data_IF_537948323751
#
_entry.id   IF_537948323751
#
_cell.length_a   1.000
_cell.length_b   1.000
_cell.length_c   1.000
_cell.angle_alpha   90.00
_cell.angle_beta   90.00
_cell.angle_gamma   90.00
#
_symmetry.space_group_name_H-M   'P 1'
#
loop_
_entity.id
_entity.type
_entity.pdbx_description
1 polymer ?
#
# COMPACT_ATOMS: atom_id res chain seq x y z
N UNK A 1 0.08 12.10 -23.82
CA UNK A 1 0.23 12.28 -22.40
C UNK A 1 -0.76 12.89 -21.44
N UNK A 2 -2.07 13.03 -22.04
CA UNK A 2 -3.61 13.05 -21.37
C UNK A 2 -3.90 11.86 -20.59
N UNK A 3 -4.13 10.99 -21.28
CA UNK A 3 -4.82 9.90 -21.00
C UNK A 3 -3.98 9.48 -19.83
N UNK A 4 -2.56 9.22 -19.33
CA UNK A 4 -1.73 8.50 -18.84
C UNK A 4 -1.81 9.92 -17.10
N UNK A 5 -1.89 11.17 -17.49
CA UNK A 5 -2.39 11.88 -16.40
C UNK A 5 -3.77 11.56 -15.71
N UNK A 6 -4.69 11.59 -16.42
CA UNK A 6 -5.80 11.07 -15.87
C UNK A 6 -5.83 9.71 -15.23
N UNK A 7 -5.59 8.75 -16.11
CA UNK A 7 -5.33 7.21 -14.92
C UNK A 7 -4.53 7.30 -13.88
N UNK A 8 -3.53 8.04 -13.78
CA UNK A 8 -3.14 8.47 -12.52
C UNK A 8 -3.78 9.25 -11.70
N UNK A 9 -4.44 10.30 -12.02
CA UNK A 9 -5.08 11.15 -11.30
C UNK A 9 -5.99 9.66 -10.29
N UNK A 10 -7.25 9.59 -11.30
CA UNK A 10 -7.93 8.45 -10.67
C UNK A 10 -7.60 7.33 -9.76
N UNK A 11 -6.75 6.51 -9.85
CA UNK A 11 -5.46 5.59 -9.00
C UNK A 11 -5.16 6.35 -8.32
N UNK A 12 -4.72 7.46 -7.69
CA UNK A 12 -3.76 8.00 -6.90
C UNK A 12 -4.58 8.82 -6.05
N UNK A 13 -5.33 9.40 -6.74
CA UNK A 13 -6.14 10.37 -5.82
C UNK A 13 -7.34 10.01 -5.31
N UNK A 14 -8.10 9.73 -6.62
CA UNK A 14 -9.81 9.58 -6.71
C UNK A 14 -10.14 7.94 -6.01
N UNK A 15 -9.35 7.16 -6.33
CA UNK A 15 -9.54 6.15 -5.39
C UNK A 15 -9.27 5.76 -4.30
N UNK A 16 -7.92 6.47 -3.40
CA UNK A 16 -8.30 6.16 -1.89
C UNK A 16 -9.42 7.28 -1.29
N UNK A 17 -9.62 8.10 -2.39
CA UNK A 17 -10.63 8.73 -1.15
C UNK A 17 -11.99 8.44 -1.24
N UNK A 18 -11.90 8.01 -2.58
CA UNK A 18 -13.41 7.30 -2.18
C UNK A 18 -13.67 6.18 -1.31
N UNK A 19 -12.31 5.65 -1.37
CA UNK A 19 -12.04 4.48 -0.27
C UNK A 19 -12.46 4.70 1.15
N UNK A 20 -11.69 5.75 1.00
CA UNK A 20 -11.45 6.61 2.77
C UNK A 20 -12.62 7.31 2.96
N UNK A 21 -13.48 7.68 2.16
CA UNK A 21 -15.07 8.03 2.36
C UNK A 21 -15.82 7.02 2.84
N UNK A 22 -16.20 6.09 1.89
CA UNK A 22 -17.06 4.59 2.65
C UNK A 22 -16.27 4.41 3.61
N UNK A 23 -15.01 4.25 4.12
CA UNK A 23 -14.75 3.86 5.51
C UNK A 23 -15.07 4.77 6.74
N UNK A 24 -15.65 6.04 6.53
CA UNK A 24 -15.90 7.05 7.32
C UNK A 24 -17.06 7.16 7.54
N UNK A 25 -17.64 6.96 6.31
CA UNK A 25 -19.71 6.88 6.35
C UNK A 25 -20.17 5.83 7.01
N UNK A 26 -19.67 4.49 6.82
CA UNK A 26 -20.11 3.50 7.24
C UNK A 26 -19.12 2.44 8.00
N UNK A 27 -19.46 1.82 8.97
CA UNK A 27 -18.74 0.86 9.64
C UNK A 27 -19.24 -0.60 10.13
N UNK A 28 -18.94 -1.54 9.15
CA UNK A 28 -19.18 -2.71 9.08
C UNK A 28 -17.91 -3.28 8.38
N UNK A 29 -18.30 -4.80 8.07
CA UNK A 29 -17.51 -5.94 7.45
C UNK A 29 -17.52 -5.15 6.05
N UNK A 30 -18.05 -4.88 5.13
CA UNK A 30 -18.21 -4.34 3.99
C UNK A 30 -17.01 -3.43 3.41
N UNK A 31 -17.25 -2.28 4.51
CA UNK A 31 -16.57 -1.41 4.73
C UNK A 31 -14.86 -1.67 4.81
N UNK A 32 -14.50 -2.52 6.11
CA UNK A 32 -13.76 -3.22 6.43
C UNK A 32 -12.55 -3.76 5.25
N UNK A 33 -13.21 -4.75 4.45
CA UNK A 33 -12.55 -5.03 3.12
C UNK A 33 -12.22 -3.91 2.25
N UNK A 34 -13.10 -2.82 2.32
CA UNK A 34 -12.43 -1.60 1.37
C UNK A 34 -11.59 -0.62 2.39
N UNK A 35 -11.11 -0.70 3.60
CA UNK A 35 -10.20 -0.15 4.26
C UNK A 35 -8.71 -1.28 4.28
N UNK A 36 -8.80 -2.42 4.03
CA UNK A 36 -7.91 -3.43 3.57
C UNK A 36 -7.41 -2.76 2.12
N UNK A 37 -8.25 -2.81 1.15
CA UNK A 37 -8.24 -2.52 -0.35
C UNK A 37 -7.41 -1.10 0.16
N UNK A 38 -7.61 -0.16 0.75
CA UNK A 38 -7.05 1.47 0.91
C UNK A 38 -5.92 1.32 1.41
N UNK A 39 -5.69 0.01 2.40
CA UNK A 39 -4.19 -0.05 3.18
C UNK A 39 -3.03 -0.54 1.79
N UNK A 40 -3.73 -1.38 1.07
CA UNK A 40 -2.94 -2.54 -0.10
C UNK A 40 -2.92 -1.52 -1.20
N UNK A 41 -2.95 -0.35 -1.50
CA UNK A 41 -3.40 0.35 -2.31
C UNK A 41 -1.53 1.32 -2.76
N UNK A 42 -0.82 1.76 -1.29
CA UNK A 42 0.29 2.23 -1.64
C UNK A 42 1.05 1.51 -2.27
N UNK A 43 1.14 0.33 -2.08
CA UNK A 43 2.18 -1.14 -2.40
C UNK A 43 2.49 -1.76 -3.87
N UNK A 44 1.00 -1.43 -4.92
CA UNK A 44 1.21 -1.39 -6.03
C UNK A 44 1.59 0.00 -6.88
N UNK A 45 2.06 -0.82 -7.93
CA UNK A 45 3.24 0.24 -8.74
C UNK A 45 1.71 1.24 -9.58
N UNK A 46 2.57 2.62 -9.82
CA UNK A 46 1.79 3.23 -10.60
C UNK A 46 1.58 2.29 -11.95
N UNK A 47 -0.28 2.68 -12.43
CA UNK A 47 -0.58 2.06 -13.81
C UNK A 47 0.37 2.79 -14.89
N UNK A 48 1.16 1.57 -15.19
CA UNK A 48 1.56 1.50 -16.34
C UNK A 48 1.46 0.72 -17.10
N UNK A 49 1.18 0.12 -18.45
CA UNK A 49 1.64 -1.00 -19.52
C UNK A 49 1.61 -2.40 -18.89
N UNK A 50 3.04 -2.28 -18.01
CA UNK A 50 3.52 -3.75 -18.04
C UNK A 50 2.76 -4.04 -16.81
N UNK A 51 2.72 -3.06 -15.76
CA UNK A 51 2.25 -2.86 -14.59
C UNK A 51 0.55 -3.08 -14.12
N UNK A 52 -0.20 -2.98 -15.40
CA UNK A 52 -1.61 -3.34 -15.76
C UNK A 52 -1.98 -4.41 -16.44
N UNK A 53 -0.86 -4.93 -16.78
CA UNK A 53 -0.96 -6.66 -17.07
C UNK A 53 -0.55 -7.63 -15.90
N UNK A 54 -0.20 -6.46 -15.11
CA UNK A 54 0.54 -7.35 -13.66
C UNK A 54 -0.38 -7.29 -12.25
N UNK A 55 0.32 -7.23 -11.47
CA UNK A 55 -1.05 -7.24 -10.41
C UNK A 55 -1.58 -5.84 -10.00
N UNK A 56 -0.80 -4.68 -10.14
CA UNK A 56 -2.10 -3.92 -10.32
C UNK A 56 -3.44 -3.67 -11.48
N UNK A 57 -2.86 -4.46 -12.49
CA UNK A 57 -4.49 -4.49 -12.92
C UNK A 57 -5.71 -5.68 -12.40
N UNK A 58 -4.82 -6.79 -11.86
CA UNK A 58 -5.68 -7.81 -11.01
C UNK A 58 -6.11 -7.12 -9.82
N UNK A 59 -5.34 -6.30 -9.15
CA UNK A 59 -6.06 -5.31 -8.09
C UNK A 59 -7.47 -4.89 -8.09
N UNK A 60 -7.16 -3.60 -9.21
CA UNK A 60 -8.40 -3.42 -10.06
C UNK A 60 -9.48 -3.69 -10.09
N UNK A 61 -9.21 -5.03 -10.93
CA UNK A 61 -10.23 -5.84 -11.51
C UNK A 61 -11.27 -6.18 -10.02
N UNK A 62 -10.03 -7.18 -9.04
CA UNK A 62 -10.44 -7.55 -7.79
C UNK A 62 -11.17 -6.19 -6.97
N UNK A 63 -11.01 -5.17 -7.36
CA UNK A 63 -11.55 -3.96 -6.89
C UNK A 63 -13.12 -4.16 -7.12
N UNK A 64 -13.04 -3.94 -8.49
CA UNK A 64 -14.45 -3.69 -9.36
C UNK A 64 -15.60 -5.01 -9.21
N UNK A 65 -14.70 -6.46 -8.65
CA UNK A 65 -15.62 -7.22 -8.76
C UNK A 65 -15.96 -7.42 -7.56
N UNK A 66 -15.70 -7.41 -6.59
CA UNK A 66 -15.55 -7.22 -4.82
C UNK A 66 -16.76 -6.15 -5.06
N UNK A 67 -16.82 -4.90 -5.39
CA UNK A 67 -17.69 -3.75 -5.28
C UNK A 67 -18.76 -4.27 -6.46
N UNK A 68 -18.40 -4.65 -7.38
CA UNK A 68 -20.15 -5.62 -7.52
C UNK A 68 -20.76 -6.43 -7.24
N UNK A 69 -19.90 -7.22 -6.42
CA UNK A 69 -20.68 -8.58 -5.62
C UNK A 69 -21.05 -7.66 -4.24
N UNK A 70 -20.94 -6.83 -3.60
CA UNK A 70 -21.77 -5.76 -2.56
C UNK A 70 -22.49 -5.25 -3.01
N UNK A 71 -22.36 -4.55 -3.93
CA UNK A 71 -23.77 -4.09 -4.49
C UNK A 71 -25.08 -5.24 -4.82
N UNK A 72 -24.52 -6.26 -5.73
CA UNK A 72 -25.91 -7.37 -6.07
C UNK A 72 -25.93 -7.78 -4.19
N UNK A 73 -25.09 -8.03 -3.90
CA UNK A 73 -25.90 -8.52 -2.55
C UNK A 73 -26.53 -7.62 -2.04
N UNK A 74 -26.62 -6.18 -1.69
CA UNK A 74 -26.88 -5.92 -1.16
C UNK A 74 -28.78 -5.53 -1.97
N UNK A 75 -29.08 -5.06 -3.22
CA UNK A 75 -30.15 -5.50 -3.81
C UNK A 75 -30.54 -6.89 -3.79
N UNK A 76 -30.35 -8.06 -3.91
CA UNK A 76 -30.24 -9.00 -3.63
C UNK A 76 -31.08 -9.15 -2.07
N UNK A 77 -30.46 -9.18 -1.30
CA UNK A 77 -31.26 -8.67 0.09
C UNK A 77 -32.51 -7.96 0.20
N UNK A 78 -32.07 -6.75 -0.39
CA UNK A 78 -33.50 -6.00 -0.07
C UNK A 78 -34.86 -6.64 -1.18
N UNK A 79 -34.09 -7.33 -2.14
CA UNK A 79 -35.34 -8.38 -2.98
C UNK A 79 -35.71 -9.38 -1.95
N UNK A 80 -35.00 -9.86 -1.40
CA UNK A 80 -35.46 -11.16 -0.29
C UNK A 80 -36.46 -10.50 1.11
N UNK A 81 -35.96 -9.38 1.31
CA UNK A 81 -36.65 -8.71 2.37
C UNK A 81 -37.91 -8.48 2.00
N UNK A 82 -38.21 -7.83 0.71
CA UNK A 82 -39.54 -7.38 0.16
C UNK A 82 -40.73 -8.59 -0.68
N UNK A 83 -39.73 -10.00 -0.93
CA UNK A 83 -40.18 -10.99 -1.38
C UNK A 83 -40.77 -12.21 -0.03
N UNK A 84 -40.36 -11.78 1.36
CA UNK A 84 -40.60 -12.58 2.11
C UNK A 84 -40.91 -11.98 3.39
N UNK A 85 -42.24 -11.70 3.42
CA UNK A 85 -42.42 -10.95 4.56
C UNK A 85 -41.82 -11.35 6.23
N UNK A 86 -41.63 -13.22 6.07
CA UNK A 86 -41.25 -14.28 7.44
C UNK A 86 -39.86 -13.22 7.69
N UNK A 87 -38.87 -13.30 6.99
CA UNK A 87 -37.64 -12.91 7.34
C UNK A 87 -37.97 -11.44 7.74
N UNK A 88 -38.61 -10.43 7.13
CA UNK A 88 -39.00 -9.27 7.03
C UNK A 88 -39.29 -9.04 8.58
N UNK A 89 -40.39 -9.94 9.00
CA UNK A 89 -40.96 -10.14 10.97
C UNK A 89 -39.74 -10.27 11.88
N UNK A 90 -39.26 -11.79 11.40
CA UNK A 90 -38.01 -11.97 12.04
C UNK A 90 -36.97 -10.79 12.44
N UNK A 91 -36.65 -9.99 11.23
CA UNK A 91 -35.25 -9.16 11.38
C UNK A 91 -35.92 -7.79 11.77
N UNK A 92 -37.41 -7.24 12.23
CA UNK A 92 -38.00 -6.41 12.73
C UNK A 92 -38.03 -5.58 13.73
N UNK A 93 -38.31 -7.13 14.88
CA UNK A 93 -38.48 -7.23 15.83
C UNK A 93 -37.35 -7.82 16.67
N UNK A 94 -37.64 -7.46 17.82
CA UNK A 94 -36.74 -6.91 19.07
C UNK A 94 -35.22 -7.26 19.07
N UNK A 95 -34.34 -6.73 18.59
CA UNK A 95 -33.20 -6.74 18.20
C UNK A 95 -32.48 -8.32 18.82
N UNK A 96 -32.92 -8.98 17.54
CA UNK A 96 -32.34 -10.36 17.68
C UNK A 96 -30.54 -10.67 17.23
N UNK A 97 -30.09 -11.58 17.65
CA UNK A 97 -28.56 -11.64 17.33
C UNK A 97 -28.66 -11.87 15.34
N UNK A 98 -29.96 -12.35 14.92
CA UNK A 98 -29.33 -11.88 13.35
C UNK A 98 -29.62 -10.38 12.94
N UNK A 99 -30.52 -9.64 13.22
CA UNK A 99 -30.55 -8.59 12.98
C UNK A 99 -29.12 -7.51 13.70
N UNK A 100 -28.28 -7.31 14.47
CA UNK A 100 -27.27 -7.32 14.99
C UNK A 100 -26.09 -7.60 14.04
N UNK A 101 -26.04 -9.28 13.76
CA UNK A 101 -25.16 -10.25 12.52
C UNK A 101 -25.83 -9.16 11.49
N UNK A 102 -26.98 -9.03 10.59
CA UNK A 102 -26.90 -8.09 9.36
C UNK A 102 -26.41 -7.06 9.76
N UNK A 103 -26.60 -6.43 10.44
CA UNK A 103 -25.69 -4.70 11.19
C UNK A 103 -24.31 -4.81 10.31
N UNK A 104 -23.87 -5.64 11.45
CA UNK A 104 -22.25 -5.84 11.49
C UNK A 104 -21.79 -6.19 9.89
N UNK A 105 -22.23 -7.09 9.38
CA UNK A 105 -22.28 -7.90 7.93
C UNK A 105 -22.08 -6.36 7.23
N UNK A 106 -23.17 -5.43 6.89
CA UNK A 106 -23.81 -4.60 6.47
C UNK A 106 -24.63 -4.52 5.88
N UNK A 107 -25.56 -5.39 5.61
CA UNK A 107 -26.43 -5.99 5.00
C UNK A 107 -27.58 -5.32 5.46
N UNK A 108 -27.72 -4.35 5.89
CA UNK A 108 -29.20 -3.80 6.59
C UNK A 108 -30.19 -3.40 5.70
N UNK A 109 -31.67 -3.65 6.55
CA UNK A 109 -32.98 -3.28 6.03
C UNK A 109 -32.54 -1.82 6.00
N UNK A 110 -33.02 -1.45 4.63
CA UNK A 110 -33.25 0.13 4.13
C UNK A 110 -34.24 0.56 4.86
N UNK A 111 -34.28 1.58 5.95
CA UNK A 111 -35.27 2.34 6.21
C UNK A 111 -35.86 3.30 5.14
N UNK A 112 -36.48 2.85 4.27
CA UNK A 112 -37.41 3.86 3.34
C UNK A 112 -38.03 5.06 3.65
N UNK A 113 -38.22 5.43 4.69
CA UNK A 113 -38.70 6.52 5.43
C UNK A 113 -37.53 7.56 5.39
N UNK A 114 -36.09 7.31 5.46
CA UNK A 114 -35.17 8.35 5.77
C UNK A 114 -33.76 8.20 4.46
N UNK A 115 -34.50 8.75 3.71
CA UNK A 115 -33.33 8.79 2.38
C UNK A 115 -31.95 9.23 2.87
N UNK A 116 -31.38 9.64 3.70
CA UNK A 116 -29.85 10.49 4.29
C UNK A 116 -29.56 8.37 4.47
N UNK A 117 -30.01 8.01 5.38
CA UNK A 117 -29.67 6.91 5.63
C UNK A 117 -29.48 5.88 4.58
N UNK A 118 -30.32 5.96 3.57
CA UNK A 118 -30.15 4.91 2.59
C UNK A 118 -29.13 5.27 1.58
N UNK A 119 -28.90 6.45 1.28
CA UNK A 119 -27.59 7.38 0.85
C UNK A 119 -26.88 6.58 0.97
N UNK A 120 -26.56 6.97 2.18
CA UNK A 120 -25.31 6.72 3.09
C UNK A 120 -24.69 5.48 3.42
N UNK A 121 -25.77 4.23 3.06
CA UNK A 121 -25.32 2.61 3.35
C UNK A 121 -25.00 2.66 1.52
N UNK A 122 -25.60 2.97 0.97
CA UNK A 122 -25.74 2.93 -1.00
C UNK A 122 -24.57 3.51 -1.00
N UNK A 123 -24.20 4.29 -0.84
CA UNK A 123 -23.45 5.62 -1.75
C UNK A 123 -22.16 4.71 -1.71
N UNK A 124 -21.39 4.36 -0.53
CA UNK A 124 -20.50 3.63 -0.87
C UNK A 124 -19.80 2.70 -1.57
N UNK A 125 -21.11 1.72 -1.72
CA UNK A 125 -20.93 0.61 -2.82
C UNK A 125 -21.01 1.36 -4.32
N UNK A 126 -22.18 1.89 -4.37
CA UNK A 126 -22.50 2.75 -5.90
C UNK A 126 -21.24 3.24 -6.10
N UNK A 127 -20.56 4.56 -5.44
CA UNK A 127 -19.44 4.99 -5.55
C UNK A 127 -18.26 4.33 -5.95
N UNK A 128 -18.06 3.41 -5.18
CA UNK A 128 -16.69 2.61 -5.38
C UNK A 128 -16.69 1.37 -6.92
N UNK A 129 -17.81 1.50 -7.19
CA UNK A 129 -18.34 0.52 -8.36
C UNK A 129 -18.05 1.21 -9.41
N UNK A 130 -18.51 2.23 -9.65
CA UNK A 130 -18.38 3.81 -10.98
C UNK A 130 -16.98 4.26 -10.77
N UNK A 131 -15.98 4.71 -9.90
CA UNK A 131 -14.84 4.82 -9.43
C UNK A 131 -13.60 3.87 -10.23
N UNK A 132 -14.04 2.21 -9.65
CA UNK A 132 -13.38 1.11 -9.95
C UNK A 132 -13.56 0.76 -11.60
N UNK A 133 -14.59 1.23 -11.96
CA UNK A 133 -15.12 0.60 -13.68
C UNK A 133 -14.73 1.78 -14.35
N UNK A 134 -14.51 3.33 -13.91
CA UNK A 134 -13.78 4.31 -14.79
C UNK A 134 -12.48 4.39 -14.59
N UNK A 135 -11.78 3.71 -13.84
CA UNK A 135 -10.50 3.16 -13.24
C UNK A 135 -9.96 2.16 -14.50
N UNK A 136 -10.63 1.24 -14.73
CA UNK A 136 -10.69 -0.03 -15.23
C UNK A 136 -10.68 0.20 -16.89
N UNK A 137 -11.98 0.77 -17.36
CA UNK A 137 -12.02 1.46 -18.78
C UNK A 137 -10.82 2.59 -19.22
N UNK A 138 -10.68 3.69 -18.15
CA UNK A 138 -9.65 4.31 -18.28
C UNK A 138 -8.10 3.85 -18.91
N UNK A 139 -7.86 2.55 -17.99
CA UNK A 139 -6.61 2.03 -18.10
C UNK A 139 -6.08 0.76 -19.14
N UNK A 140 -7.68 0.40 -19.41
CA UNK A 140 -7.54 -0.55 -20.57
C UNK A 140 -7.89 0.39 -21.91
N UNK A 141 -8.29 1.36 -21.57
CA UNK A 141 -8.52 2.75 -22.83
C UNK A 141 -6.92 2.65 -23.59
N UNK A 142 -6.18 3.12 -22.31
CA UNK A 142 -4.41 3.31 -22.23
C UNK A 142 -4.21 1.89 -23.31
N UNK A 143 -4.03 0.86 -22.25
CA UNK A 143 -3.43 -0.56 -22.92
C UNK A 143 -3.76 -0.42 -24.31
N UNK A 144 -4.72 -0.56 -24.78
CA UNK A 144 -5.11 -0.45 -26.08
C UNK A 144 -4.64 0.47 -27.17
N UNK A 145 -4.75 1.92 -26.87
CA UNK A 145 -4.33 3.07 -27.72
C UNK A 145 -2.88 3.18 -27.77
N UNK A 146 -1.76 2.18 -26.55
CA UNK A 146 -0.55 2.47 -27.10
C UNK A 146 -0.06 0.91 -27.59
N UNK A 147 -0.88 -0.06 -27.86
CA UNK A 147 -1.10 -1.47 -29.02
C UNK A 147 -1.34 -1.20 -30.19
N UNK A 148 -1.95 0.02 -30.27
CA UNK A 148 -2.46 0.59 -31.73
C UNK A 148 -1.44 1.47 -32.57
N UNK A 149 -0.41 1.28 -32.95
CA UNK A 149 0.34 1.82 -33.55
C UNK A 149 -0.52 3.45 -34.19
N UNK A 150 0.44 4.51 -34.41
CA UNK A 150 -0.20 5.53 -35.32
C UNK A 150 0.16 5.19 -36.77
N UNK A 151 -0.53 4.17 -37.26
CA UNK A 151 -0.50 3.79 -39.23
C UNK A 151 -2.14 3.30 -39.01
N UNK A 152 -2.68 3.57 -40.34
CA UNK A 152 -4.00 3.00 -40.90
C UNK A 152 -5.40 3.43 -39.92
N UNK A 153 -5.92 4.42 -40.26
CA UNK A 153 -7.60 4.25 -40.77
C UNK A 153 -7.83 3.59 -41.94
N UNK A 154 -8.12 2.25 -41.72
CA UNK A 154 -8.90 1.59 -42.74
C UNK A 154 -9.30 0.46 -42.58
N UNK A 155 -10.76 -0.24 -42.80
CA UNK A 155 -11.17 -1.30 -43.31
C UNK A 155 -11.66 -2.23 -41.47
N UNK A 156 -12.79 -2.19 -41.32
CA UNK A 156 -13.94 -3.27 -40.70
C UNK A 156 -13.46 -4.81 -41.23
N UNK A 157 -13.39 -5.76 -39.83
CA UNK A 157 -14.86 -6.55 -39.80
C UNK A 157 -14.00 -7.27 -39.08
N UNK A 158 -15.25 -7.85 -38.01
CA UNK A 158 -15.43 -9.46 -37.74
C UNK A 158 -14.44 -10.33 -36.93
N UNK A 159 -13.82 -10.02 -35.76
CA UNK A 159 -14.27 -11.50 -34.23
C UNK A 159 -13.88 -12.97 -34.65
N UNK A 160 -13.12 -12.94 -33.58
CA UNK A 160 -13.71 -14.54 -32.89
C UNK A 160 -12.77 -14.64 -31.20
N UNK A 161 -13.57 -14.75 -30.81
CA UNK A 161 -13.39 -15.46 -28.98
C UNK A 161 -12.55 -16.84 -28.99
N UNK A 162 -11.22 -16.66 -28.67
CA UNK A 162 -10.82 -17.98 -27.86
C UNK A 162 -9.57 -18.20 -26.71
N UNK A 163 -10.28 -18.52 -25.93
CA UNK A 163 -9.10 -18.96 -24.73
C UNK A 163 -8.20 -19.75 -25.15
N UNK A 164 -7.00 -19.53 -24.68
CA UNK A 164 -5.80 -20.64 -23.61
C UNK A 164 -5.24 -20.07 -22.53
N UNK A 165 -4.83 -20.76 -22.13
CA UNK A 165 -4.02 -21.23 -20.65
C UNK A 165 -2.89 -21.75 -20.98
N UNK A 166 -2.02 -20.92 -20.95
CA UNK A 166 -0.61 -21.65 -20.79
C UNK A 166 0.24 -20.89 -19.70
N UNK A 167 0.77 -21.28 -18.87
CA UNK A 167 1.91 -20.84 -17.29
C UNK A 167 2.84 -21.66 -18.48
N UNK A 168 4.05 -20.59 -18.86
CA UNK A 168 5.45 -20.68 -17.97
C UNK A 168 6.18 -19.81 -18.14
N UNK A 169 7.19 -19.82 -17.38
CA UNK A 169 8.33 -19.79 -17.25
C UNK A 169 9.32 -18.29 -16.47
N UNK A 170 9.65 -18.06 -15.77
CA UNK A 170 11.37 -17.76 -15.86
C UNK A 170 11.35 -15.99 -15.42
N UNK A 171 12.18 -15.79 -14.54
CA UNK A 171 13.05 -14.71 -13.86
C UNK A 171 13.54 -14.03 -15.46
N UNK A 172 13.70 -12.79 -15.28
CA UNK A 172 14.26 -11.83 -15.92
C UNK A 172 14.19 -10.81 -15.00
N UNK A 173 14.90 -10.16 -14.11
CA UNK A 173 14.88 -8.05 -13.95
C UNK A 173 15.01 -7.39 -14.88
N UNK A 174 14.40 -6.60 -15.39
CA UNK A 174 14.84 -5.30 -15.94
C UNK A 174 13.83 -4.65 -15.46
N UNK A 175 14.86 -3.06 -15.67
CA UNK A 175 14.57 -1.63 -15.13
C UNK A 175 13.17 -1.04 -15.85
N UNK A 176 12.16 -0.46 -15.20
CA UNK A 176 11.29 0.76 -15.64
C UNK A 176 12.13 2.23 -16.16
N UNK A 177 11.99 1.91 -17.67
CA UNK A 177 12.58 3.31 -18.46
C UNK A 177 11.34 4.28 -18.38
N UNK A 178 11.29 5.44 -17.51
CA UNK A 178 10.71 6.41 -17.58
C UNK A 178 11.63 7.52 -18.57
N UNK A 179 11.50 6.89 -19.43
CA UNK A 179 11.75 8.32 -20.68
C UNK A 179 10.75 8.05 -21.93
N UNK A 180 10.50 9.50 -22.09
CA UNK A 180 9.27 9.92 -23.15
C UNK A 180 9.45 9.07 -24.58
N UNK A 181 8.58 7.91 -25.19
CA UNK A 181 8.86 7.72 -26.37
C UNK A 181 8.33 9.15 -27.16
N UNK A 182 9.83 9.94 -27.45
CA UNK A 182 9.92 10.44 -29.02
C UNK A 182 10.43 9.95 -30.30
N UNK A 183 9.93 9.76 -31.10
CA UNK A 183 10.35 9.23 -32.23
C UNK A 183 11.47 9.12 -32.61
N UNK A 184 12.38 7.77 -32.74
CA UNK A 184 13.20 8.42 -33.30
C UNK A 184 13.49 7.99 -34.57
N UNK A 185 13.25 9.24 -34.94
CA UNK A 185 14.22 8.99 -37.06
C UNK A 185 15.79 8.49 -36.24
N UNK A 186 16.37 7.83 -36.74
CA UNK A 186 17.33 7.79 -37.12
C UNK A 186 18.35 8.98 -37.49
N UNK A 187 19.03 9.76 -36.74
CA UNK A 187 19.60 10.83 -36.91
C UNK A 187 20.47 11.02 -35.64
N UNK A 188 21.51 11.63 -35.37
CA UNK A 188 22.98 12.05 -34.54
C UNK A 188 22.22 13.22 -33.39
N UNK A 189 21.51 13.17 -33.02
CA UNK A 189 21.12 14.66 -32.25
C UNK A 189 21.65 14.51 -31.14
N UNK A 190 22.19 15.99 -30.59
CA UNK A 190 22.55 16.03 -29.47
C UNK A 190 21.53 16.34 -28.39
N UNK A 191 21.32 15.65 -27.39
CA UNK A 191 20.15 16.33 -26.48
C UNK A 191 20.10 17.16 -26.22
N UNK A 192 18.80 18.13 -25.72
CA UNK A 192 18.35 19.53 -26.24
C UNK A 192 18.70 19.67 -24.71
N UNK A 193 18.85 21.01 -24.65
CA UNK A 193 19.67 21.61 -23.04
C UNK A 193 18.33 21.67 -22.03
N UNK A 194 16.68 21.77 -23.16
CA UNK A 194 16.04 21.56 -22.16
C UNK A 194 15.89 19.97 -21.70
N UNK A 195 15.86 18.94 -22.16
CA UNK A 195 16.10 17.60 -21.24
C UNK A 195 17.14 17.25 -20.74
N UNK A 196 18.66 18.09 -20.75
CA UNK A 196 19.67 18.42 -19.47
C UNK A 196 18.67 18.88 -18.21
N UNK A 197 18.15 20.52 -18.83
CA UNK A 197 17.30 20.49 -16.93
C UNK A 197 16.41 20.09 -16.88
N UNK A 198 15.63 19.60 -17.55
CA UNK A 198 14.23 18.48 -17.18
C UNK A 198 14.89 17.32 -16.06
N UNK A 199 15.85 16.60 -16.54
CA UNK A 199 16.37 15.51 -15.72
C UNK A 199 17.17 15.79 -14.53
N UNK A 200 17.79 16.91 -14.85
CA UNK A 200 18.48 17.57 -13.42
C UNK A 200 17.39 18.39 -12.49
N UNK A 201 16.23 18.52 -12.77
CA UNK A 201 15.23 18.97 -12.06
C UNK A 201 14.36 17.74 -10.90
N UNK A 202 14.22 16.87 -12.55
CA UNK A 202 13.29 15.70 -11.69
C UNK A 202 14.24 15.15 -10.38
N UNK A 203 15.74 14.58 -11.08
CA UNK A 203 16.38 13.62 -10.13
C UNK A 203 16.88 14.95 -8.53
N UNK A 204 16.76 16.31 -8.65
CA UNK A 204 16.85 17.01 -7.76
C UNK A 204 15.30 16.84 -6.94
N UNK A 205 14.42 17.24 -7.54
CA UNK A 205 13.12 16.90 -6.49
C UNK A 205 12.67 15.64 -6.12
N UNK A 206 13.38 14.72 -6.94
CA UNK A 206 13.37 13.23 -5.90
C UNK A 206 14.24 12.85 -5.03
N UNK A 207 15.75 13.57 -5.02
CA UNK A 207 15.86 13.59 -3.84
C UNK A 207 15.42 14.45 -2.79
N UNK A 208 14.70 15.89 -2.91
CA UNK A 208 14.00 16.41 -1.68
C UNK A 208 12.73 15.76 -1.34
N UNK A 209 12.22 15.21 -2.48
CA UNK A 209 10.77 14.13 -2.30
C UNK A 209 11.14 13.46 -1.10
N UNK A 210 12.17 12.48 -1.30
CA UNK A 210 12.61 11.49 -0.34
C UNK A 210 12.82 11.76 0.89
N UNK A 211 14.20 13.26 0.91
CA UNK A 211 14.42 13.18 2.22
C UNK A 211 13.56 13.99 2.84
N UNK A 212 12.54 14.78 2.53
CA UNK A 212 11.83 15.37 3.50
C UNK A 212 10.15 14.47 3.64
N UNK A 213 9.97 13.03 2.88
CA UNK A 213 9.43 12.00 3.22
C UNK A 213 9.34 11.63 4.79
N UNK A 214 11.10 11.05 4.63
CA UNK A 214 11.86 10.80 5.68
C UNK A 214 11.22 11.57 7.24
N UNK A 215 11.86 13.08 6.45
CA UNK A 215 11.14 14.11 7.53
C UNK A 215 9.92 13.99 8.39
N UNK A 216 9.11 13.66 7.46
CA UNK A 216 7.92 13.59 7.92
C UNK A 216 7.22 12.20 8.37
N UNK A 217 7.91 11.10 8.00
CA UNK A 217 8.05 10.04 8.73
C UNK A 217 7.69 9.98 9.91
N UNK A 218 9.38 10.54 10.65
CA UNK A 218 9.44 10.59 11.95
C UNK A 218 9.35 11.69 12.61
N UNK A 219 8.59 12.55 12.57
CA UNK A 219 7.65 14.15 12.68
C UNK A 219 6.46 13.23 12.62
N UNK A 220 6.01 12.20 11.99
CA UNK A 220 3.99 11.43 12.36
C UNK A 220 4.70 10.77 12.90
N UNK A 221 5.49 9.95 12.98
CA UNK A 221 6.05 8.75 14.37
C UNK A 221 5.76 9.38 15.24
N UNK A 222 6.43 10.24 15.79
CA UNK A 222 6.39 11.38 16.82
C UNK A 222 4.51 11.46 17.67
N UNK A 223 3.78 12.20 16.05
CA UNK A 223 2.66 12.82 16.35
C UNK A 223 2.30 11.10 17.27
N UNK A 224 2.07 10.46 16.31
CA UNK A 224 1.35 9.05 16.94
C UNK A 224 1.56 8.96 17.94
N UNK A 225 2.86 9.14 18.55
CA UNK A 225 3.04 8.40 19.88
C UNK A 225 2.42 9.08 21.20
N UNK A 226 2.58 10.59 21.07
CA UNK A 226 2.07 11.45 21.48
C UNK A 226 0.17 11.73 21.64
N UNK A 227 -0.04 11.72 20.80
CA UNK A 227 -1.57 12.35 20.04
C UNK A 227 -2.52 11.61 20.82
N UNK A 228 -2.37 10.35 21.47
CA UNK A 228 -3.36 9.21 22.19
C UNK A 228 -2.64 8.15 23.33
N UNK A 229 -2.12 8.74 24.54
CA UNK A 229 -0.96 7.98 25.33
C UNK A 229 -1.75 6.26 25.34
N UNK A 230 -1.15 5.31 24.83
CA UNK A 230 -1.66 3.99 25.03
C UNK A 230 -0.40 3.31 24.49
N UNK A 231 -0.90 1.97 25.24
CA UNK A 231 -0.14 0.66 24.99
C UNK A 231 0.43 0.77 23.34
N UNK A 232 -0.44 0.70 22.55
CA UNK A 232 0.01 0.89 21.26
C UNK A 232 0.80 1.90 20.41
N UNK A 233 0.32 3.58 21.55
CA UNK A 233 0.87 4.73 21.21
C UNK A 233 2.16 4.56 21.22
N UNK A 234 2.48 3.99 22.66
CA UNK A 234 3.85 3.44 23.37
C UNK A 234 5.18 3.20 22.17
N UNK A 235 4.69 2.28 21.07
CA UNK A 235 5.68 1.99 20.09
C UNK A 235 6.00 2.53 19.26
N UNK A 236 5.24 3.50 18.65
CA UNK A 236 5.20 4.52 17.87
C UNK A 236 6.45 5.34 18.66
N UNK A 237 6.04 6.01 20.30
CA UNK A 237 7.11 6.50 21.12
C UNK A 237 8.05 6.49 21.34
N UNK A 238 8.47 4.78 21.56
CA UNK A 238 9.52 4.14 21.74
C UNK A 238 10.47 4.31 20.69
N UNK A 239 9.85 3.80 19.12
CA UNK A 239 10.58 3.87 18.10
C UNK A 239 11.28 5.17 17.92
N UNK A 240 10.16 6.39 18.00
CA UNK A 240 11.05 7.76 17.83
C UNK A 240 12.22 8.16 18.74
N UNK A 241 11.91 7.86 20.21
CA UNK A 241 12.95 8.04 20.75
C UNK A 241 14.04 7.15 20.24
N UNK A 242 14.25 6.08 19.88
CA UNK A 242 15.31 5.16 19.66
C UNK A 242 16.01 5.79 18.32
N UNK A 243 14.92 6.31 17.22
CA UNK A 243 15.48 6.82 15.99
C UNK A 243 16.08 8.11 16.57
N UNK A 244 15.83 9.12 17.45
CA UNK A 244 16.48 10.47 17.40
C UNK A 244 17.51 9.72 18.35
N UNK A 245 17.77 9.12 19.16
CA UNK A 245 18.93 8.77 20.08
C UNK A 245 19.94 8.41 19.29
N UNK A 246 19.65 7.52 18.11
CA UNK A 246 20.38 6.90 17.18
C UNK A 246 21.16 7.74 16.60
N UNK A 247 20.73 8.89 16.08
CA UNK A 247 21.00 9.82 15.42
C UNK A 247 21.74 10.73 16.35
N UNK A 248 21.42 11.27 17.57
CA UNK A 248 22.29 11.97 18.77
C UNK A 248 23.54 11.66 19.22
N UNK A 249 23.65 9.86 18.96
CA UNK A 249 24.94 9.23 18.91
C UNK A 249 25.89 8.97 17.52
N UNK A 250 25.00 9.39 16.62
CA UNK A 250 25.75 9.70 14.99
C UNK A 250 26.50 7.86 14.27
N UNK A 251 25.46 7.28 14.98
CA UNK A 251 25.73 5.95 14.35
C UNK A 251 24.71 5.52 13.07
N UNK A 252 25.63 5.34 12.10
CA UNK A 252 25.62 5.17 10.65
C UNK A 252 24.63 3.91 10.76
N UNK A 253 23.11 4.59 10.43
CA UNK A 253 21.66 3.79 9.81
C UNK A 253 22.36 3.27 8.17
N UNK A 254 21.78 1.90 8.11
CA UNK A 254 22.26 1.22 7.06
C UNK A 254 20.49 1.72 6.68
N UNK A 255 20.95 1.41 4.68
CA UNK A 255 19.86 1.69 4.08
C UNK A 255 19.08 0.63 4.21
N UNK A 256 19.43 -0.44 4.62
CA UNK A 256 18.51 -1.95 4.78
C UNK A 256 17.40 -1.70 6.01
N UNK A 257 18.25 -1.57 7.00
CA UNK A 257 17.98 -1.18 9.10
C UNK A 257 16.56 0.03 8.59
N UNK A 258 17.10 1.00 7.46
CA UNK A 258 15.83 2.11 7.91
C UNK A 258 14.84 1.77 6.87
N UNK A 259 14.67 0.51 5.49
CA UNK A 259 13.72 0.55 4.60
C UNK A 259 13.28 -0.75 5.98
N UNK A 260 13.41 -2.07 6.64
CA UNK A 260 13.38 -2.72 7.35
C UNK A 260 12.58 -1.73 8.86
N UNK A 261 13.00 -0.58 9.26
CA UNK A 261 11.96 0.06 10.21
C UNK A 261 10.96 0.51 9.74
N UNK A 262 10.83 0.74 8.28
CA UNK A 262 9.98 1.32 7.68
C UNK A 262 8.73 0.25 7.50
N UNK A 263 9.02 -1.05 7.07
CA UNK A 263 8.16 -1.86 6.54
C UNK A 263 7.50 -2.10 7.85
N UNK A 264 8.63 -2.73 9.08
CA UNK A 264 7.94 -2.56 10.53
C UNK A 264 6.56 -1.72 11.02
N UNK A 265 7.33 -0.78 11.20
CA UNK A 265 6.58 0.55 11.36
C UNK A 265 5.12 0.48 10.31
N UNK A 266 5.05 0.32 9.36
CA UNK A 266 4.26 -0.15 8.29
C UNK A 266 2.84 -1.01 8.47
N UNK A 267 3.30 -2.08 9.01
CA UNK A 267 2.53 -3.09 9.40
C UNK A 267 2.13 -2.94 10.89
N UNK A 268 2.62 -2.58 11.53
CA UNK A 268 1.67 -2.08 12.83
C UNK A 268 1.27 -1.34 12.91
N UNK A 269 1.14 0.21 11.96
CA UNK A 269 0.33 0.86 11.69
C UNK A 269 -0.84 0.46 11.14
N UNK A 270 -0.83 -0.30 10.18
CA UNK A 270 -1.74 -1.23 9.46
C UNK A 270 -2.43 -1.41 10.45
N UNK A 271 -2.50 -2.75 11.33
CA UNK A 271 -2.52 -3.76 11.96
C UNK A 271 -3.31 -2.46 13.16
N UNK A 272 -3.20 -1.36 13.70
CA UNK A 272 -3.25 -0.50 14.57
C UNK A 272 -4.64 0.10 14.15
N UNK A 273 -4.75 0.63 12.55
CA UNK A 273 -5.87 1.38 11.40
C UNK A 273 -6.92 -0.07 11.93
N UNK A 274 -6.56 -1.35 11.35
CA UNK A 274 -7.62 -2.10 11.46
C UNK A 274 -8.45 -2.48 12.81
N UNK A 275 -7.54 -2.57 13.88
CA UNK A 275 -7.98 -2.73 15.39
C UNK A 275 -8.83 -1.55 15.56
N UNK A 276 -8.64 -0.08 15.42
CA UNK A 276 -9.22 0.75 15.61
C UNK A 276 -10.91 0.65 14.75
N UNK A 277 -10.63 0.62 13.65
CA UNK A 277 -11.61 0.87 13.00
C UNK A 277 -12.62 -0.78 13.17
N UNK A 278 -11.98 -2.31 13.94
CA UNK A 278 -12.89 -2.67 13.96
C UNK A 278 -13.21 -2.47 15.49
N UNK A 279 -12.78 -1.71 16.68
CA UNK A 279 -13.01 -1.38 17.72
C UNK A 279 -14.83 -0.17 17.58
N UNK A 280 -15.12 0.24 16.17
CA UNK A 280 -16.18 1.10 16.01
C UNK A 280 -16.97 0.29 15.78
N UNK A 281 -17.16 -1.27 15.38
CA UNK A 281 -18.62 -2.14 15.84
C UNK A 281 -19.10 -2.31 16.99
N UNK A 282 -20.42 -2.28 16.86
CA UNK A 282 -20.79 -2.70 18.45
C UNK A 282 -20.90 -4.59 19.23
N UNK A 283 -20.24 -5.12 18.07
CA UNK A 283 -19.77 -6.21 18.53
C UNK A 283 -18.29 -6.25 19.46
N UNK A 284 -17.40 -5.55 18.96
CA UNK A 284 -16.30 -5.05 19.42
C UNK A 284 -16.39 -4.31 21.34
N UNK A 285 -17.38 -3.21 20.55
CA UNK A 285 -17.94 -2.53 22.05
C UNK A 285 -18.69 -2.94 23.07
N UNK A 286 -19.21 -4.78 22.92
CA UNK A 286 -19.61 -5.37 23.87
C UNK A 286 -18.71 -6.16 24.54
N UNK A 287 -17.70 -6.90 23.65
CA UNK A 287 -16.64 -7.81 24.14
C UNK A 287 -15.94 -6.88 25.35
N UNK A 288 -15.34 -5.48 24.93
CA UNK A 288 -14.94 -4.60 25.31
C UNK A 288 -15.06 -3.17 25.77
N UNK A 289 -15.70 -2.89 26.56
CA UNK A 289 -16.60 -2.15 26.92
C UNK A 289 -15.30 -0.06 27.25
N UNK A 290 -15.99 0.62 26.38
CA UNK A 290 -15.07 1.77 26.84
C UNK A 290 -14.65 1.98 28.60
N UNK A 291 -15.08 1.61 29.44
CA UNK A 291 -14.86 1.72 30.52
C UNK A 291 -13.67 0.48 31.13
N UNK A 292 -14.01 -0.82 30.41
CA UNK A 292 -12.73 -1.49 30.75
C UNK A 292 -11.05 -0.83 30.56
N UNK A 293 -10.30 -1.76 31.68
CA UNK A 293 -9.23 -1.66 31.54
C UNK A 293 -8.87 -1.92 30.43
N UNK A 294 -8.81 -2.99 29.96
CA UNK A 294 -8.46 -3.42 27.99
C UNK A 294 -8.68 -2.32 27.01
N UNK A 295 -9.67 -1.79 26.94
CA UNK A 295 -9.38 -0.85 26.21
C UNK A 295 -8.90 1.05 26.76
N UNK A 296 -8.88 0.97 27.80
CA UNK A 296 -8.16 1.99 28.25
C UNK A 296 -6.48 2.20 27.67
N UNK A 297 -6.23 0.72 28.25
CA UNK A 297 -4.78 -0.07 28.10
C UNK A 297 -4.21 0.67 26.64
N UNK A 298 -4.99 0.29 25.66
CA UNK A 298 -4.82 0.12 24.08
C UNK A 298 -5.22 1.40 23.68
N UNK A 299 -5.62 2.05 24.21
CA UNK A 299 -6.04 3.02 23.87
C UNK A 299 -7.49 3.18 22.47
N UNK A 300 -8.35 1.54 22.53
CA UNK A 300 -9.54 2.03 21.94
C UNK A 300 -10.48 2.95 22.36
N UNK A 301 -10.99 3.71 21.73
CA UNK A 301 -11.88 4.75 21.89
C UNK A 301 -13.40 4.86 21.28
N UNK A 302 -14.45 4.71 21.73
CA UNK A 302 -15.76 4.81 20.65
C UNK A 302 -15.77 6.24 20.37
N UNK A 303 -15.72 6.26 18.60
CA UNK A 303 -15.65 7.57 18.28
C UNK A 303 -17.15 7.52 17.93
N UNK A 304 -18.01 6.20 17.97
CA UNK A 304 -18.86 5.77 17.31
C UNK A 304 -19.94 5.40 18.42
N UNK A 305 -21.23 5.95 18.70
CA UNK A 305 -22.09 5.25 19.97
C UNK A 305 -23.03 4.26 19.17
N UNK A 306 -22.89 3.15 20.32
CA UNK A 306 -24.16 1.86 19.64
C UNK A 306 -25.26 2.50 19.69
N UNK A 307 -26.00 2.35 18.38
CA UNK A 307 -27.56 2.75 18.44
C UNK A 307 -28.19 2.14 18.82
N UNK A 308 -29.37 2.78 20.05
CA UNK A 308 -30.29 1.99 20.62
C UNK A 308 -31.36 1.20 19.79
N UNK A 309 -31.74 0.30 20.02
CA UNK A 309 -32.25 -0.97 19.13
C UNK A 309 -34.11 -0.64 19.64
N UNK A 310 -34.38 0.78 20.66
CA UNK A 310 -36.03 0.99 20.69
C UNK A 310 -36.37 2.16 19.73
N UNK A 311 -35.45 2.51 18.90
CA UNK A 311 -35.99 3.75 17.75
C UNK A 311 -35.32 3.69 17.00
N UNK A 312 -36.69 3.85 15.58
CA UNK A 312 -35.79 4.87 14.09
C UNK A 312 -34.20 4.78 14.23
N UNK A 313 -33.79 5.97 15.02
CA UNK A 313 -32.14 5.82 15.57
C UNK A 313 -31.31 4.44 15.49
N UNK A 314 -32.09 3.50 15.52
CA UNK A 314 -30.81 2.37 14.93
C UNK A 314 -29.96 2.27 14.05
N UNK A 315 -30.17 3.06 13.10
CA UNK A 315 -29.54 3.38 11.37
C UNK A 315 -28.72 4.52 11.53
N UNK A 316 -28.87 5.57 12.71
CA UNK A 316 -27.72 6.91 12.89
C UNK A 316 -26.12 6.40 13.92
N UNK A 317 -25.79 7.30 12.28
CA UNK A 317 -24.00 7.18 13.03
C UNK A 317 -23.92 8.70 14.07
N UNK A 318 -24.21 8.03 15.06
CA UNK A 318 -24.14 8.99 16.38
C UNK A 318 -22.37 9.03 16.93
N UNK A 319 -21.91 10.41 16.23
CA UNK A 319 -20.61 10.54 17.04
C UNK A 319 -20.14 10.72 18.21
N UNK A 320 -19.45 10.24 19.24
CA UNK A 320 -19.45 10.24 20.18
C UNK A 320 -18.84 11.98 20.57
N UNK A 321 -19.09 12.82 21.00
CA UNK A 321 -18.72 14.35 21.19
C UNK A 321 -18.09 14.67 22.61
N UNK A 322 -18.37 13.47 23.51
CA UNK A 322 -17.71 13.76 24.73
C UNK A 322 -16.30 13.48 24.87
N UNK A 323 -15.16 13.37 23.83
CA UNK A 323 -13.96 13.33 23.66
C UNK A 323 -13.23 14.40 22.73
N UNK A 324 -12.08 14.41 23.73
CA UNK A 324 -11.10 15.76 23.08
C UNK A 324 -10.72 15.27 21.72
N UNK A 325 -10.25 16.19 21.05
CA UNK A 325 -10.03 16.59 19.52
C UNK A 325 -8.82 15.40 19.14
N UNK A 326 -8.14 15.08 19.95
CA UNK A 326 -6.92 14.46 19.63
C UNK A 326 -6.97 12.65 19.70
N UNK A 327 -8.23 12.63 19.93
CA UNK A 327 -8.97 11.40 19.88
C UNK A 327 -9.41 10.89 18.15
N UNK A 328 -9.90 11.99 17.86
CA UNK A 328 -10.40 12.04 16.80
C UNK A 328 -9.87 12.08 15.64
N UNK A 329 -8.50 12.86 15.90
CA UNK A 329 -7.39 13.31 14.98
C UNK A 329 -6.32 12.08 14.91
N UNK A 330 -6.19 10.58 16.05
CA UNK A 330 -5.49 10.58 15.89
C UNK A 330 -5.34 8.80 14.73
N UNK A 331 -6.52 8.62 14.05
CA UNK A 331 -6.68 7.68 12.88
C UNK A 331 -6.29 8.24 11.86
N UNK A 332 -6.61 9.56 11.66
CA UNK A 332 -5.69 10.26 10.52
C UNK A 332 -4.14 10.47 10.77
N UNK A 333 -3.64 10.79 11.94
CA UNK A 333 -2.25 10.63 11.89
C UNK A 333 -1.78 9.32 11.38
N UNK A 334 -2.44 8.34 12.23
CA UNK A 334 -1.94 7.23 11.71
C UNK A 334 -2.02 6.69 10.11
N UNK A 335 -3.08 7.50 9.25
CA UNK A 335 -3.56 6.96 8.27
C UNK A 335 -2.27 7.47 7.34
N UNK A 336 -2.11 9.10 7.70
CA UNK A 336 -0.85 9.66 6.89
C UNK A 336 0.74 8.81 7.10
N UNK A 337 0.91 8.47 8.31
CA UNK A 337 2.18 7.91 8.92
C UNK A 337 2.12 6.68 7.66
N UNK A 338 0.97 5.82 8.01
CA UNK A 338 1.23 4.58 6.92
C UNK A 338 1.65 4.96 5.53
N UNK A 339 0.68 5.76 4.80
CA UNK A 339 0.95 6.23 3.42
C UNK A 339 2.29 6.49 3.13
N UNK A 340 2.74 8.02 4.08
CA UNK A 340 4.05 8.23 4.33
C UNK A 340 5.88 7.56 4.03
N UNK A 341 5.03 6.63 5.10
CA UNK A 341 6.27 5.45 5.07
C UNK A 341 6.34 4.23 4.03
N UNK A 342 5.01 3.86 3.21
CA UNK A 342 4.55 3.60 2.25
C UNK A 342 5.45 4.01 0.63
N UNK A 343 5.19 5.76 1.08
CA UNK A 343 5.84 6.00 -0.33
C UNK A 343 7.24 6.24 0.31
N UNK A 344 8.04 6.48 1.01
CA UNK A 344 9.15 6.36 1.55
C UNK A 344 9.83 5.54 0.90
N UNK A 345 9.71 3.98 1.13
CA UNK A 345 9.69 2.75 0.88
C UNK A 345 9.63 3.03 -0.77
N UNK A 346 8.82 2.76 -1.19
CA UNK A 346 8.70 2.97 -3.16
C UNK A 346 9.70 3.80 -3.21
N UNK A 347 9.33 5.32 -2.94
CA UNK A 347 10.85 5.87 -3.38
C UNK A 347 12.38 5.07 -3.43
N UNK A 348 12.26 4.54 -2.05
CA UNK A 348 13.68 4.15 -1.95
C UNK A 348 14.28 3.03 -2.77
N UNK A 349 13.43 2.34 -3.25
CA UNK A 349 13.07 0.99 -3.99
C UNK A 349 13.80 1.51 -5.19
N UNK A 350 13.04 2.44 -5.65
CA UNK A 350 13.12 3.25 -7.47
C UNK A 350 14.78 3.86 -7.30
N UNK A 351 15.30 3.91 -6.36
CA UNK A 351 16.85 4.90 -6.31
C UNK A 351 17.82 4.12 -6.73
N UNK A 352 18.06 2.82 -6.87
CA UNK A 352 19.36 1.64 -7.32
C UNK A 352 19.33 0.90 -8.45
N UNK A 353 19.80 1.53 -9.50
CA UNK A 353 21.11 1.53 -9.19
C UNK A 353 22.62 2.15 -9.81
N UNK A 354 22.79 3.15 -9.27
CA UNK A 354 23.94 3.95 -9.72
C UNK A 354 25.44 4.22 -9.12
N UNK A 355 25.71 2.73 -8.99
CA UNK A 355 26.84 2.62 -7.95
C UNK A 355 27.51 1.47 -8.50
N UNK A 356 28.29 1.64 -10.34
CA UNK A 356 29.22 0.59 -10.50
C UNK A 356 29.92 1.48 -11.52
N UNK A 357 30.19 2.56 -11.72
CA UNK A 357 31.38 3.23 -12.77
C UNK A 357 31.30 4.16 -11.98
N UNK A 358 32.38 4.18 -11.16
CA UNK A 358 33.71 5.45 -11.07
C UNK A 358 34.79 5.02 -10.31
N UNK A 359 35.25 4.07 -10.47
CA UNK A 359 36.24 3.13 -9.87
C UNK A 359 36.84 2.30 -11.09
N UNK A 360 37.37 2.71 -11.98
CA UNK A 360 38.12 2.19 -13.43
C UNK A 360 38.91 3.18 -13.66
N UNK A 361 40.45 3.01 -13.18
CA UNK A 361 41.54 3.54 -13.69
C UNK A 361 41.62 3.73 -15.30
N UNK A 362 41.32 4.81 -16.20
CA UNK A 362 41.53 3.86 -17.75
C UNK A 362 43.42 4.13 -17.91
N UNK A 363 43.61 3.06 -18.57
CA UNK A 363 44.87 2.61 -19.28
C UNK A 363 44.91 3.13 -20.36
N UNK A 364 45.60 4.54 -20.82
CA UNK A 364 46.63 4.46 -21.43
C UNK A 364 46.89 6.08 -21.70
N UNK A 365 48.09 6.34 -21.70
CA UNK A 365 48.77 7.22 -22.00
C UNK A 365 50.17 6.71 -21.96
N UNK A 366 51.06 6.56 -23.02
CA UNK A 366 51.69 6.78 -23.46
C UNK A 366 53.41 7.06 -23.00
N UNK A 367 54.42 5.84 -23.40
CA UNK A 367 55.52 6.03 -22.89
C UNK A 367 56.44 7.49 -23.21
N UNK A 368 57.51 7.97 -22.70
CA UNK A 368 58.67 8.00 -22.79
C UNK A 368 59.62 9.27 -21.66
N UNK A 369 60.24 8.71 -20.61
CA UNK A 369 61.57 9.40 -20.77
C UNK A 369 61.69 9.72 -19.39
N UNK A 370 62.74 9.25 -18.76
CA UNK A 370 63.74 9.62 -17.84
C UNK A 370 63.56 10.45 -16.18
N UNK A 371 64.20 9.33 -14.98
CA UNK A 371 65.25 9.46 -14.31
C UNK A 371 64.54 10.32 -12.89
N UNK A 372 64.92 8.95 -11.89
CA UNK A 372 64.71 9.93 -10.56
C UNK A 372 63.86 8.95 -9.59
N UNK A 373 64.98 8.59 -8.66
CA UNK A 373 64.48 8.12 -7.05
C UNK A 373 63.13 7.63 -6.81
N UNK A 374 62.92 6.29 -6.12
CA UNK A 374 62.03 5.92 -5.44
C UNK A 374 61.08 6.71 -4.54
N UNK A 375 59.67 6.40 -3.80
CA UNK A 375 60.08 5.79 -2.66
C UNK A 375 58.20 5.37 -2.67
N UNK A 376 57.93 4.28 -2.87
CA UNK A 376 56.44 3.72 -2.70
C UNK A 376 56.39 2.80 -1.10
N UNK A 377 55.86 3.05 -0.23
CA UNK A 377 55.04 1.92 0.91
C UNK A 377 54.48 1.14 0.50
N UNK A 378 54.96 -0.09 0.43
CA UNK A 378 53.99 -1.39 0.21
C UNK A 378 53.30 -1.73 1.54
N UNK A 379 51.99 -1.64 1.29
CA UNK A 379 51.29 -2.60 1.98
C UNK A 379 51.25 -4.16 2.25
N UNK A 380 51.67 -4.71 3.17
CA UNK A 380 52.09 -6.78 3.68
C UNK A 380 50.86 -7.00 3.10
N UNK A 381 51.11 -7.91 2.13
CA UNK A 381 50.40 -9.56 1.96
C UNK A 381 50.94 -10.42 2.62
N UNK A 382 50.00 -11.51 2.90
CA UNK A 382 50.87 -12.56 3.76
C UNK A 382 51.40 -13.31 2.39
N UNK A 383 52.27 -14.11 2.05
CA UNK A 383 52.93 -14.84 1.05
C UNK A 383 52.54 -16.47 1.62
N UNK A 384 51.26 -17.06 1.05
CA UNK A 384 50.96 -18.51 1.15
C UNK A 384 52.37 -19.31 0.04
N UNK A 385 53.27 -20.07 0.72
CA UNK A 385 54.31 -20.90 0.15
C UNK A 385 53.71 -22.33 -0.03
N UNK A 386 53.81 -22.89 -1.20
CA UNK A 386 53.49 -24.19 -1.70
C UNK A 386 54.30 -24.96 -1.48
N UNK A 387 54.56 -26.06 -0.70
CA UNK A 387 54.90 -27.68 -0.87
C UNK A 387 53.90 -28.91 -0.76
N UNK A 388 54.03 -29.65 -1.91
CA UNK A 388 53.74 -31.07 -2.16
C UNK A 388 53.47 -31.95 -1.11
N UNK A 389 52.91 -32.62 -0.44
CA UNK A 389 52.03 -33.77 -2.22
C UNK A 389 51.42 -35.09 -1.27
N UNK A 390 49.98 -34.96 -1.63
CA UNK A 390 49.44 -36.14 -2.26
C UNK A 390 48.40 -36.92 -1.27
N UNK A 391 47.70 -37.94 -1.21
CA UNK A 391 45.88 -38.08 -1.46
C UNK A 391 45.14 -38.61 -0.97
N UNK A 392 43.77 -38.12 -0.80
CA UNK A 392 42.65 -39.25 -0.97
C UNK A 392 40.99 -38.20 -0.88
N UNK A 393 40.74 -38.31 -1.50
CA UNK A 393 39.00 -38.85 -1.20
C UNK A 393 38.63 -37.23 -2.18
N UNK A 394 37.72 -37.89 -3.19
CA UNK A 394 36.70 -37.09 -3.56
C UNK A 394 35.58 -37.14 -3.25
N UNK A 395 34.64 -35.77 -3.36
CA UNK A 395 33.40 -35.84 -3.80
C UNK A 395 32.01 -36.53 -2.76
N UNK A 396 31.91 -35.92 -2.50
CA UNK A 396 30.45 -35.38 -2.33
C UNK A 396 29.60 -34.02 -1.87
N UNK A 397 28.86 -32.82 -2.81
CA UNK A 397 28.03 -32.08 -2.51
C UNK A 397 26.69 -33.42 -2.50
N UNK A 398 25.59 -32.55 -1.94
CA UNK A 398 24.75 -33.04 -2.32
C UNK A 398 23.21 -32.45 -1.17
N UNK A 399 22.81 -31.17 -1.53
CA UNK A 399 21.44 -30.77 -0.12
C UNK A 399 21.80 -30.24 1.18
N UNK A 400 21.35 -29.27 1.56
CA UNK A 400 20.05 -29.04 0.86
C UNK A 400 19.81 -27.91 1.51
N UNK A 401 19.04 -26.67 0.83
CA UNK A 401 17.71 -25.64 1.31
C UNK A 401 16.68 -26.14 2.01
N UNK A 402 16.12 -26.53 3.23
CA UNK A 402 14.95 -25.84 3.76
C UNK A 402 14.85 -24.96 4.63
N UNK A 403 14.10 -24.44 5.29
CA UNK A 403 12.96 -24.16 6.05
C UNK A 403 12.90 -24.41 7.72
N UNK A 404 13.08 -23.74 8.38
CA UNK A 404 12.29 -24.02 9.82
C UNK A 404 11.86 -22.29 10.74
N UNK A 405 10.81 -22.28 10.40
CA UNK A 405 9.34 -22.87 11.49
C UNK A 405 9.98 -22.67 13.01
N UNK A 406 9.46 -21.63 13.45
CA UNK A 406 9.56 -21.69 15.14
C UNK A 406 8.63 -22.34 15.16
N UNK A 407 8.67 -23.79 16.22
CA UNK A 407 7.78 -24.20 16.99
C UNK A 407 8.47 -24.28 18.54
N UNK A 408 7.69 -23.55 19.70
CA UNK A 408 8.07 -23.78 20.53
C UNK A 408 7.86 -24.87 21.04
N UNK A 409 9.30 -25.38 22.41
CA UNK A 409 8.67 -26.43 23.26
C UNK A 409 9.24 -26.33 24.59
N UNK A 410 8.67 -26.56 25.74
CA UNK A 410 9.02 -26.10 26.81
C UNK A 410 10.37 -27.06 27.86
N UNK A 411 11.21 -26.74 28.51
CA UNK A 411 11.50 -27.84 29.68
C UNK A 411 12.15 -27.03 30.69
N UNK A 412 11.29 -26.84 31.75
CA UNK A 412 11.75 -26.02 32.81
C UNK A 412 10.95 -26.08 33.79
#
# INVERSE_FOLDING_TARGET
MELQVVCGLLYCFLLPTFLLAACLFRYNVLSLVYLLYLLLLPWFLWPNKHTLRGHTGRFIKALFCTSLLFLLGHVSFQICLHTLPELDDALGHNCSSVENLSRHVGVSRLPLEDLWSVVRLLTPDLGIFIISLVTMVTCNRLVKKRETPPTSQNSVSVQEEKGDEEEDEEEGRLSPSVADEEEEEEGSSVPSKAALLAAKLRATAHRFLRDLGRVLAITLLALAGITLPSAFSSVYFLLFIGVCTWWACHFPISHLGFNALCVMVGFFTAGHLVCLYLYQSPFAQDIFPPACLWARLFGLKDIIKPGNCSSSSAYDLILNTEHDWPVYVNPGILLLLYITVAIVLKISSHGGPDKREEDRPSANDVVAGGGGEEVELHAWVPKKQSTEDSPKSAEKRQWSNTVFFIELDELG
#
